data_IF_379948530814
#
_entry.id   IF_379948530814
#
_cell.length_a   1.000
_cell.length_b   1.000
_cell.length_c   1.000
_cell.angle_alpha   90.00
_cell.angle_beta   90.00
_cell.angle_gamma   90.00
#
_symmetry.space_group_name_H-M   'P 1'
#
loop_
_entity.id
_entity.type
_entity.pdbx_description
1 polymer ?
#
# COMPACT_ATOMS: atom_id res chain seq x y z
N UNK A 1 46.25 2.24 -29.90
CA UNK A 1 45.88 3.28 -29.24
C UNK A 1 44.59 4.12 -29.61
N UNK A 2 43.58 4.43 -29.34
CA UNK A 2 43.56 4.25 -28.35
C UNK A 2 41.39 4.61 -28.35
N UNK A 3 40.98 3.37 -28.00
CA UNK A 3 39.47 3.16 -28.06
C UNK A 3 38.55 3.84 -27.06
N UNK A 4 38.35 4.42 -27.62
CA UNK A 4 37.71 5.62 -26.98
C UNK A 4 36.05 6.24 -26.82
N UNK A 5 35.36 4.79 -27.45
CA UNK A 5 33.76 5.08 -27.84
C UNK A 5 32.72 3.98 -26.79
N UNK A 6 33.16 3.38 -26.22
CA UNK A 6 32.65 1.96 -25.59
C UNK A 6 32.41 2.47 -24.35
N UNK A 7 32.18 3.86 -23.48
CA UNK A 7 32.30 3.83 -22.00
C UNK A 7 30.62 4.24 -22.08
N UNK A 8 30.01 4.99 -22.65
CA UNK A 8 28.80 6.00 -21.99
C UNK A 8 27.61 5.09 -22.21
N UNK A 9 27.54 3.90 -23.31
CA UNK A 9 25.70 3.33 -22.85
C UNK A 9 25.57 2.39 -22.31
N UNK A 10 26.41 2.37 -20.66
CA UNK A 10 26.05 1.55 -19.78
C UNK A 10 25.12 2.18 -18.57
N UNK A 11 25.41 3.11 -18.25
CA UNK A 11 24.14 3.67 -17.56
C UNK A 11 22.81 3.97 -17.92
N UNK A 12 22.29 3.79 -19.06
CA UNK A 12 20.76 4.03 -19.09
C UNK A 12 19.61 3.07 -18.69
N UNK A 13 20.59 2.31 -17.80
CA UNK A 13 19.51 0.72 -17.36
C UNK A 13 19.46 0.71 -15.63
N UNK A 14 19.28 1.57 -15.48
CA UNK A 14 18.78 1.95 -13.83
C UNK A 14 17.23 1.62 -14.15
N UNK A 15 16.49 0.85 -14.46
CA UNK A 15 15.60 0.54 -14.87
C UNK A 15 15.01 0.10 -13.24
N UNK A 16 14.20 0.81 -13.00
CA UNK A 16 13.33 0.17 -11.24
C UNK A 16 12.87 -0.95 -11.28
N UNK A 17 13.64 -1.87 -10.84
CA UNK A 17 12.74 -3.34 -10.84
C UNK A 17 11.68 -2.97 -9.30
N UNK A 18 10.56 -3.04 -10.26
CA UNK A 18 9.24 -3.01 -8.93
C UNK A 18 9.40 -3.94 -8.23
N UNK A 19 9.97 -4.63 -7.48
CA UNK A 19 9.95 -5.28 -6.73
C UNK A 19 9.27 -6.40 -6.10
N UNK A 20 8.24 -6.61 -7.03
CA UNK A 20 6.86 -7.43 -6.70
C UNK A 20 7.25 -8.73 -6.18
N UNK A 21 7.42 -8.48 -4.59
CA UNK A 21 7.21 -9.64 -3.79
C UNK A 21 6.32 -10.16 -3.96
N UNK A 22 6.59 -11.76 -4.41
CA UNK A 22 5.90 -12.70 -4.33
C UNK A 22 4.74 -13.30 -3.32
N UNK A 23 3.15 -12.92 -3.24
CA UNK A 23 3.02 -13.52 -2.04
C UNK A 23 3.45 -15.27 -1.52
N UNK A 24 3.63 -15.15 -0.62
CA UNK A 24 3.84 -16.49 0.25
C UNK A 24 2.08 -17.15 0.01
N UNK A 25 2.70 -18.33 -0.75
CA UNK A 25 1.26 -19.38 -0.87
C UNK A 25 1.20 -20.38 0.28
N UNK A 26 0.17 -20.99 0.68
CA UNK A 26 -0.21 -21.84 1.99
C UNK A 26 -0.10 -23.30 0.88
N UNK A 27 0.64 -24.28 1.84
CA UNK A 27 0.26 -25.35 1.07
C UNK A 27 -0.83 -26.26 1.41
N UNK A 28 -1.09 -26.73 0.13
CA UNK A 28 -1.67 -27.84 -0.47
C UNK A 28 -3.20 -28.18 0.58
N UNK A 29 -2.58 -29.17 1.59
CA UNK A 29 -3.24 -29.58 2.57
C UNK A 29 -4.08 -28.55 3.79
N UNK A 30 -3.66 -27.29 3.93
CA UNK A 30 -4.16 -26.19 4.36
C UNK A 30 -5.52 -25.73 3.18
N UNK A 31 -4.62 -25.46 1.92
CA UNK A 31 -5.97 -25.31 1.26
C UNK A 31 -7.31 -25.58 1.08
N UNK A 32 -6.92 -27.51 0.98
CA UNK A 32 -7.83 -28.17 1.18
C UNK A 32 -9.09 -28.13 2.20
N UNK A 33 -8.50 -27.39 2.98
CA UNK A 33 -9.68 -27.19 4.23
C UNK A 33 -10.82 -25.94 4.29
N UNK A 34 -10.23 -24.92 3.66
CA UNK A 34 -10.74 -23.77 3.26
C UNK A 34 -12.18 -23.83 2.25
N UNK A 35 -13.12 -23.35 2.30
CA UNK A 35 -14.64 -23.44 1.58
C UNK A 35 -14.20 -22.17 1.41
N UNK A 36 -14.82 -21.51 0.35
CA UNK A 36 -14.93 -20.28 -0.33
C UNK A 36 -16.23 -19.92 -0.09
N UNK A 37 -16.92 -18.77 0.55
CA UNK A 37 -18.14 -18.48 0.65
C UNK A 37 -19.00 -18.35 -0.48
N UNK A 38 -20.27 -18.13 -0.35
CA UNK A 38 -21.27 -17.84 -1.63
C UNK A 38 -20.94 -16.46 -1.67
N UNK A 39 -20.51 -15.86 -2.59
CA UNK A 39 -20.48 -13.84 -3.48
C UNK A 39 -22.33 -13.57 -3.35
N UNK A 40 -22.24 -12.46 -2.53
CA UNK A 40 -23.51 -11.73 -3.05
C UNK A 40 -23.08 -10.03 -2.40
N UNK A 41 -23.85 -8.92 -3.20
CA UNK A 41 -23.20 -7.64 -3.12
C UNK A 41 -23.71 -6.94 -1.83
N UNK A 42 -24.55 -7.66 -1.01
CA UNK A 42 -25.63 -7.40 0.62
C UNK A 42 -24.59 -8.03 1.22
N UNK A 43 -24.05 -8.98 1.35
CA UNK A 43 -23.16 -9.69 2.22
C UNK A 43 -21.08 -8.91 2.02
N UNK A 44 -21.41 -8.02 1.63
CA UNK A 44 -19.88 -7.73 0.66
C UNK A 44 -19.72 -6.22 1.04
N UNK A 45 -18.35 -5.29 1.07
CA UNK A 45 -18.47 -4.14 0.62
C UNK A 45 -17.53 -4.41 -0.77
N UNK A 46 -18.12 -3.64 -1.30
CA UNK A 46 -17.47 -3.43 -2.82
C UNK A 46 -16.81 -2.34 -3.44
N UNK A 47 -15.81 -2.62 -3.76
CA UNK A 47 -15.16 -1.73 -4.57
C UNK A 47 -14.97 -1.90 -5.91
N UNK A 48 -15.34 -0.64 -7.26
CA UNK A 48 -15.31 -0.43 -8.21
C UNK A 48 -13.84 -0.90 -8.88
N UNK A 49 -13.42 -1.06 -10.11
CA UNK A 49 -12.02 -1.11 -11.03
C UNK A 49 -11.54 0.11 -10.89
N UNK A 50 -12.26 1.51 -10.58
CA UNK A 50 -11.39 2.53 -10.49
C UNK A 50 -11.14 3.09 -8.82
N UNK A 51 -11.78 2.54 -8.09
CA UNK A 51 -11.91 2.91 -6.36
C UNK A 51 -10.47 1.65 -6.41
N UNK A 52 -10.55 0.64 -6.86
CA UNK A 52 -9.55 -0.67 -6.21
C UNK A 52 -8.28 0.13 -6.91
N UNK A 53 -8.37 0.52 -8.04
CA UNK A 53 -6.93 1.00 -8.47
C UNK A 53 -6.31 2.16 -8.09
N UNK A 54 -7.40 3.39 -7.84
CA UNK A 54 -7.35 4.65 -6.33
C UNK A 54 -6.74 3.93 -4.95
N UNK A 55 -6.74 3.13 -4.46
CA UNK A 55 -6.35 2.29 -3.24
C UNK A 55 -4.97 2.18 -3.23
N UNK A 56 -4.87 1.29 -4.82
CA UNK A 56 -3.27 0.57 -4.88
C UNK A 56 -2.62 1.58 -5.41
N UNK A 57 -2.99 2.82 -5.82
CA UNK A 57 -2.02 4.02 -5.87
C UNK A 57 -1.82 4.47 -4.79
N UNK A 58 -2.80 4.67 -3.67
CA UNK A 58 -2.69 5.04 -2.55
C UNK A 58 -1.79 4.84 -1.53
N UNK A 59 -1.66 3.40 -1.84
CA UNK A 59 -0.94 2.33 -0.70
C UNK A 59 0.45 2.39 -1.13
N UNK A 60 0.81 2.63 -2.55
CA UNK A 60 2.19 2.88 -3.05
C UNK A 60 2.88 3.76 -2.93
N UNK A 61 2.18 5.00 -2.61
CA UNK A 61 2.76 6.16 -2.11
C UNK A 61 2.28 6.31 -0.92
N UNK A 62 1.56 5.74 0.15
CA UNK A 62 1.74 5.50 1.21
C UNK A 62 2.49 4.92 1.78
N UNK A 63 3.52 3.81 1.43
CA UNK A 63 3.91 2.97 1.52
C UNK A 63 4.73 2.45 0.50
N UNK A 64 5.74 3.19 0.33
CA UNK A 64 6.80 2.86 -0.95
C UNK A 64 7.59 1.75 -0.34
N UNK A 65 7.90 1.14 -1.65
CA UNK A 65 8.82 -0.36 -1.06
C UNK A 65 10.10 -0.28 -0.60
N UNK A 66 10.56 -0.88 0.41
CA UNK A 66 11.85 -0.22 1.22
C UNK A 66 11.56 0.04 2.33
N UNK A 67 10.47 0.53 2.60
CA UNK A 67 9.76 1.13 3.96
C UNK A 67 9.57 0.15 4.98
N UNK A 68 10.67 -0.58 5.88
CA UNK A 68 10.35 -1.48 6.65
C UNK A 68 10.74 -1.24 8.01
N UNK A 69 10.26 -1.69 9.16
CA UNK A 69 10.62 -1.10 10.46
C UNK A 69 12.19 -1.60 10.74
N UNK A 70 12.87 -0.38 11.36
CA UNK A 70 14.32 -0.36 11.88
C UNK A 70 14.62 -1.05 13.01
N UNK A 71 15.92 -2.01 12.92
CA UNK A 71 15.77 -2.72 13.86
C UNK A 71 16.43 -1.93 15.01
N UNK A 72 16.74 -0.33 15.02
CA UNK A 72 17.20 0.46 15.77
C UNK A 72 16.15 1.37 16.47
N UNK A 73 15.28 1.55 15.46
CA UNK A 73 13.75 2.26 15.90
C UNK A 73 13.28 1.82 17.39
N UNK A 74 12.65 2.85 17.86
CA UNK A 74 11.47 2.54 18.81
C UNK A 74 10.56 1.70 18.88
N UNK A 75 10.11 0.71 19.71
CA UNK A 75 9.02 0.07 19.12
C UNK A 75 7.76 1.10 18.74
N UNK A 76 7.25 2.02 19.03
CA UNK A 76 6.55 3.02 18.57
C UNK A 76 6.39 3.23 17.24
N UNK A 77 7.59 3.40 16.23
CA UNK A 77 8.04 3.68 15.15
C UNK A 77 7.61 2.21 14.62
N UNK A 78 8.14 1.54 15.03
CA UNK A 78 8.06 0.74 14.38
C UNK A 78 6.54 0.01 14.33
N UNK A 79 5.69 -0.25 15.01
CA UNK A 79 4.43 -0.42 14.42
C UNK A 79 3.77 0.62 14.00
N UNK A 80 3.81 1.77 13.44
CA UNK A 80 3.33 2.33 13.02
C UNK A 80 3.89 2.31 11.03
N UNK A 81 5.33 1.82 11.40
CA UNK A 81 5.89 1.39 9.99
C UNK A 81 4.85 0.02 9.33
N UNK A 82 3.97 -0.62 10.10
CA UNK A 82 3.49 -1.82 9.34
C UNK A 82 2.22 -1.68 8.95
N UNK A 83 1.98 -2.16 7.47
CA UNK A 83 0.38 -1.39 7.29
C UNK A 83 -0.55 -2.10 7.58
N UNK A 84 -0.33 -3.27 8.43
CA UNK A 84 -1.57 -4.01 9.44
C UNK A 84 -2.41 -3.25 10.32
N UNK A 85 -1.37 -1.88 10.86
CA UNK A 85 -1.89 -1.08 11.73
C UNK A 85 -2.78 0.29 11.58
N UNK A 86 -3.31 0.05 9.96
CA UNK A 86 -4.09 0.99 9.15
C UNK A 86 -5.12 0.22 8.86
N UNK A 87 -6.50 1.27 8.83
CA UNK A 87 -7.20 0.82 8.63
C UNK A 87 -7.81 1.91 7.13
N UNK A 88 -8.28 1.47 5.88
CA UNK A 88 -8.32 2.08 4.92
C UNK A 88 -10.25 2.55 5.23
N UNK A 89 -10.38 3.62 4.39
CA UNK A 89 -11.61 4.22 4.29
C UNK A 89 -11.56 5.01 2.61
N UNK A 90 -12.72 4.06 2.39
CA UNK A 90 -12.59 4.86 0.41
C UNK A 90 -13.75 5.06 0.42
N UNK A 91 -13.76 6.26 -0.52
CA UNK A 91 -15.00 7.15 -0.69
C UNK A 91 -15.28 7.31 -1.91
N UNK A 92 -16.53 6.81 -2.78
CA UNK A 92 -16.63 7.43 -4.21
C UNK A 92 -16.83 8.69 -4.12
N UNK A 93 -16.59 9.48 -5.11
CA UNK A 93 -16.75 11.42 -5.50
C UNK A 93 -16.52 11.43 -6.99
N UNK A 94 -17.41 12.38 -7.58
CA UNK A 94 -17.60 12.67 -8.76
C UNK A 94 -16.03 12.41 -10.03
N UNK A 95 -15.72 11.64 -11.06
CA UNK A 95 -14.64 11.51 -11.38
C UNK A 95 -13.39 11.12 -10.67
N UNK A 96 -13.57 11.03 -9.56
CA UNK A 96 -12.35 10.43 -8.37
C UNK A 96 -12.69 9.70 -7.13
N UNK A 97 -11.93 8.76 -6.18
CA UNK A 97 -12.03 8.19 -5.62
C UNK A 97 -11.11 8.60 -4.30
N UNK A 98 -11.77 8.96 -2.94
CA UNK A 98 -11.15 9.54 -1.91
C UNK A 98 -10.40 8.36 -1.14
N UNK A 99 -9.63 8.15 -0.10
CA UNK A 99 -9.25 7.15 0.52
C UNK A 99 -7.96 7.85 1.75
N UNK A 100 -8.40 7.23 3.14
CA UNK A 100 -7.88 8.12 3.61
C UNK A 100 -7.76 6.94 4.70
N UNK A 101 -6.32 6.61 5.12
CA UNK A 101 -5.63 5.90 5.97
C UNK A 101 -5.61 6.26 7.46
N UNK A 102 -5.89 5.33 8.27
CA UNK A 102 -6.10 5.81 9.68
C UNK A 102 -5.53 4.86 10.68
N UNK A 103 -4.46 5.14 11.34
CA UNK A 103 -3.69 4.46 12.32
C UNK A 103 -4.43 4.00 13.33
N UNK A 104 -4.50 2.67 13.74
CA UNK A 104 -5.48 2.04 15.01
C UNK A 104 -4.05 1.80 15.96
N UNK A 105 -3.21 3.01 16.47
CA UNK A 105 -2.67 3.11 17.59
C UNK A 105 -2.78 2.21 18.82
N UNK A 106 -3.80 2.37 19.57
CA UNK A 106 -4.30 1.84 20.78
C UNK A 106 -4.44 0.10 20.47
N UNK A 107 -5.38 -0.34 19.71
CA UNK A 107 -5.60 -1.49 19.22
C UNK A 107 -4.94 -2.35 18.94
N UNK A 108 -3.67 -2.12 17.98
CA UNK A 108 -2.78 -2.84 16.76
C UNK A 108 -1.44 -2.76 18.06
N UNK A 109 -1.33 -1.23 17.99
CA UNK A 109 -0.35 -0.96 18.79
C UNK A 109 0.46 -0.74 20.74
N UNK A 110 -0.92 -1.18 21.00
CA UNK A 110 -1.24 -0.43 22.54
C UNK A 110 -0.82 0.80 23.24
N UNK A 111 -1.13 1.43 22.05
CA UNK A 111 -0.78 3.18 22.53
C UNK A 111 -1.97 3.66 22.75
N UNK A 112 -1.63 4.67 23.60
CA UNK A 112 -3.02 5.85 23.74
C UNK A 112 -2.71 6.76 22.57
N UNK A 113 -3.83 6.60 21.94
CA UNK A 113 -4.16 7.87 20.70
C UNK A 113 -3.17 9.05 21.21
N UNK A 114 -2.08 9.73 20.19
CA UNK A 114 -1.48 11.08 20.09
C UNK A 114 -2.33 11.66 18.92
N UNK A 115 -2.30 13.01 19.38
CA UNK A 115 -3.57 13.92 18.90
C UNK A 115 -2.46 14.13 17.62
N UNK A 116 -1.77 13.59 16.96
CA UNK A 116 -0.75 13.69 15.94
C UNK A 116 -1.97 13.11 14.83
N UNK A 117 -2.55 13.80 14.24
CA UNK A 117 -2.90 12.57 12.37
C UNK A 117 -1.66 12.16 11.74
N UNK A 118 -1.35 10.58 12.29
CA UNK A 118 -0.66 9.80 11.86
C UNK A 118 -0.95 8.86 10.67
N UNK A 119 -2.19 9.37 10.11
CA UNK A 119 -3.26 9.05 9.23
C UNK A 119 -2.51 9.60 7.78
N UNK A 120 -3.48 9.46 6.82
CA UNK A 120 -3.03 9.85 5.18
C UNK A 120 -3.70 10.00 4.38
N UNK A 121 -4.30 11.12 3.65
CA UNK A 121 -5.65 11.43 3.02
C UNK A 121 -5.42 11.81 1.57
N UNK A 122 -6.12 11.13 0.37
CA UNK A 122 -5.73 10.75 -0.70
C UNK A 122 -7.38 11.24 -1.51
N UNK A 123 -6.75 12.32 -2.70
CA UNK A 123 -7.66 11.78 -4.05
C UNK A 123 -7.17 11.52 -5.16
N UNK A 124 -7.61 10.34 -6.02
CA UNK A 124 -7.36 10.10 -6.54
C UNK A 124 -8.53 9.89 -8.36
N UNK A 125 -8.05 10.31 -9.14
CA UNK A 125 -8.82 10.19 -10.40
C UNK A 125 -9.15 8.85 -10.81
N UNK A 126 -10.22 9.21 -11.78
CA UNK A 126 -10.81 7.52 -12.08
C UNK A 126 -9.73 7.40 -13.20
N UNK A 127 -8.65 8.07 -14.18
CA UNK A 127 -7.57 8.03 -14.87
C UNK A 127 -5.88 7.34 -13.92
N UNK A 128 -6.42 7.15 -12.82
CA UNK A 128 -5.46 6.80 -11.34
C UNK A 128 -4.30 8.21 -11.06
N UNK A 129 -4.65 9.46 -11.28
CA UNK A 129 -3.86 10.49 -10.88
C UNK A 129 -4.08 10.59 -9.63
N UNK A 130 -2.95 11.31 -8.70
CA UNK A 130 -3.41 11.85 -7.10
C UNK A 130 -3.65 12.61 -7.60
N UNK A 131 -4.71 13.22 -7.21
CA UNK A 131 -5.08 14.89 -7.58
C UNK A 131 -4.27 15.81 -6.19
N UNK A 132 -5.10 15.07 -4.74
CA UNK A 132 -4.51 16.08 -4.20
C UNK A 132 -4.29 14.52 -2.61
N UNK A 133 -2.98 14.98 -2.28
CA UNK A 133 -2.64 14.17 -0.84
C UNK A 133 -2.65 15.01 0.56
N UNK A 134 -2.57 14.39 1.88
CA UNK A 134 -2.14 15.23 2.74
C UNK A 134 -2.05 14.41 4.36
#
# INVERSE_FOLDING_TARGET
>A
MKNFSLGVLLLACTGCFHLHRKPVIAPEEVAAQIQFPEWSQDATTTLTGSQLKALQIALDDFRPIGTAPSTTGDAYTNCLLKLETYDAWVRRGEGMTFIHFTPKEDERCGLQPTLMDAGASYAVSDDGVILKRE
#
